data_IF_318361759765
#
_entry.id   IF_318361759765
#
_cell.length_a   1.000
_cell.length_b   1.000
_cell.length_c   1.000
_cell.angle_alpha   90.00
_cell.angle_beta   90.00
_cell.angle_gamma   90.00
#
_symmetry.space_group_name_H-M   'P 1'
#
loop_
_entity.id
_entity.type
_entity.pdbx_description
1 polymer ?
#
# COMPACT_ATOMS: atom_id res chain seq x y z
N UNK A 1 37.05 -9.56 11.50
CA UNK A 1 35.38 -8.41 11.11
C UNK A 1 33.95 -9.42 11.74
N UNK A 2 33.68 -9.42 13.04
CA UNK A 2 32.32 -10.38 12.77
C UNK A 2 31.38 -9.57 12.19
N UNK A 3 30.32 -9.77 11.66
CA UNK A 3 29.58 -9.48 10.94
C UNK A 3 28.10 -9.46 12.12
N UNK A 4 28.09 -8.19 12.70
CA UNK A 4 27.06 -8.10 13.51
C UNK A 4 25.63 -8.86 12.80
N UNK A 5 24.77 -9.20 13.28
CA UNK A 5 23.97 -10.15 12.53
C UNK A 5 22.81 -9.30 13.37
N UNK A 6 22.36 -8.35 11.85
CA UNK A 6 20.94 -7.23 12.55
C UNK A 6 19.89 -8.20 13.07
N UNK A 7 19.44 -7.67 14.07
CA UNK A 7 18.60 -8.44 14.78
C UNK A 7 16.83 -7.89 13.82
N UNK A 8 16.40 -9.04 13.80
CA UNK A 8 14.87 -9.26 13.09
C UNK A 8 14.38 -8.09 13.16
N UNK A 9 13.91 -7.45 12.46
CA UNK A 9 12.52 -6.22 12.85
C UNK A 9 11.00 -7.31 12.68
N UNK A 10 11.39 -7.11 13.99
CA UNK A 10 9.80 -8.43 14.64
C UNK A 10 8.49 -7.30 14.50
N UNK A 11 9.24 -6.12 14.93
CA UNK A 11 7.64 -4.65 14.87
C UNK A 11 8.00 -3.83 13.96
N UNK A 12 7.26 -3.19 13.61
CA UNK A 12 7.15 -1.20 12.83
C UNK A 12 6.49 -0.39 13.69
N UNK A 13 7.49 0.69 13.81
CA UNK A 13 6.54 1.72 14.93
C UNK A 13 6.05 2.97 13.80
N UNK A 14 5.62 4.05 13.75
CA UNK A 14 5.17 4.43 13.31
C UNK A 14 6.66 5.24 12.02
N UNK A 15 7.65 5.47 12.53
CA UNK A 15 8.97 6.18 12.25
C UNK A 15 9.29 5.34 10.63
N UNK A 16 9.41 4.12 11.35
CA UNK A 16 9.50 2.63 9.94
C UNK A 16 8.22 2.65 8.98
N UNK A 17 6.89 2.98 9.53
CA UNK A 17 5.98 3.34 8.59
C UNK A 17 6.23 4.81 7.15
N UNK A 18 6.63 5.58 8.58
CA UNK A 18 6.70 7.04 8.10
C UNK A 18 7.97 6.99 6.56
N UNK A 19 8.85 6.03 6.88
CA UNK A 19 10.34 6.53 6.14
C UNK A 19 9.86 5.43 4.82
N UNK A 20 9.38 4.63 4.81
CA UNK A 20 8.42 3.26 4.35
C UNK A 20 7.92 4.24 2.83
N UNK A 21 6.74 5.07 3.85
CA UNK A 21 5.79 5.71 3.07
C UNK A 21 6.73 7.04 1.94
N UNK A 22 7.75 7.36 2.60
CA UNK A 22 8.31 8.51 1.27
C UNK A 22 8.91 8.42 0.53
N UNK A 23 9.66 6.59 0.80
CA UNK A 23 10.52 6.05 0.12
C UNK A 23 9.85 5.02 -1.31
N UNK A 24 8.82 4.66 -0.58
CA UNK A 24 8.10 3.92 -2.05
C UNK A 24 7.26 5.36 -2.71
N UNK A 25 6.66 6.09 -2.04
CA UNK A 25 5.94 7.36 -3.01
C UNK A 25 6.61 7.88 -3.71
N UNK A 26 8.11 8.22 -3.35
CA UNK A 26 9.11 8.87 -4.41
C UNK A 26 9.22 8.18 -5.41
N UNK A 27 9.11 6.91 -5.24
CA UNK A 27 9.58 5.59 -6.38
C UNK A 27 7.84 5.57 -7.47
N UNK A 28 6.93 6.00 -6.62
CA UNK A 28 5.31 5.92 -7.65
C UNK A 28 6.06 7.24 -8.52
N UNK A 29 6.21 8.29 -8.01
CA UNK A 29 6.49 9.90 -8.47
C UNK A 29 7.25 10.01 -9.69
N UNK A 30 8.45 9.11 -9.43
CA UNK A 30 9.26 9.10 -10.03
C UNK A 30 8.87 7.72 -11.20
N UNK A 31 7.79 7.31 -11.39
CA UNK A 31 7.38 6.17 -12.49
C UNK A 31 6.06 6.86 -13.68
N UNK A 32 5.63 8.07 -12.55
CA UNK A 32 4.72 8.80 -13.22
C UNK A 32 4.09 8.77 -14.73
N UNK A 33 5.47 9.11 -15.69
CA UNK A 33 5.64 8.77 -17.06
C UNK A 33 4.89 7.35 -17.82
N UNK A 34 5.89 6.63 -16.71
CA UNK A 34 5.46 4.76 -17.20
C UNK A 34 4.23 4.56 -17.10
N UNK A 35 3.96 4.83 -16.01
CA UNK A 35 2.37 4.60 -15.38
C UNK A 35 1.17 4.87 -16.28
N UNK A 36 1.15 6.28 -16.54
CA UNK A 36 0.70 6.68 -17.35
C UNK A 36 0.53 6.50 -18.99
N UNK A 37 1.67 6.00 -19.25
CA UNK A 37 1.87 5.10 -21.00
C UNK A 37 0.84 3.66 -20.75
N UNK A 38 1.32 3.56 -19.98
CA UNK A 38 0.62 1.59 -19.48
C UNK A 38 -0.64 2.05 -19.10
N UNK A 39 -1.24 3.02 -18.78
CA UNK A 39 -2.78 3.08 -18.64
C UNK A 39 -3.89 3.02 -19.59
N UNK A 40 -4.74 2.35 -19.49
CA UNK A 40 -5.59 1.41 -20.32
C UNK A 40 -7.26 1.37 -20.14
N UNK A 41 -7.02 1.34 -19.15
CA UNK A 41 -8.80 0.80 -18.26
C UNK A 41 -9.37 1.76 -17.13
N UNK A 42 -9.94 2.17 -17.10
CA UNK A 42 -11.31 1.93 -17.69
C UNK A 42 -11.26 3.19 -18.79
N UNK A 43 -10.86 4.16 -18.82
CA UNK A 43 -10.21 4.97 -19.93
C UNK A 43 -8.91 5.17 -20.36
N UNK A 44 -8.40 4.93 -21.25
CA UNK A 44 -6.84 5.23 -21.70
C UNK A 44 -7.14 6.86 -22.00
N UNK A 45 -7.23 7.62 -20.95
CA UNK A 45 -6.65 8.81 -20.89
C UNK A 45 -5.30 9.00 -20.55
N UNK A 46 -4.43 8.45 -19.73
CA UNK A 46 -2.84 8.23 -19.36
C UNK A 46 -3.14 9.32 -18.29
N UNK A 47 -3.33 9.08 -17.12
CA UNK A 47 -3.83 9.77 -16.42
C UNK A 47 -3.15 9.00 -14.60
N UNK A 48 -3.17 7.63 -14.56
CA UNK A 48 -3.08 7.09 -13.70
C UNK A 48 -2.29 7.31 -12.85
N UNK A 49 -0.56 7.57 -13.14
CA UNK A 49 0.88 8.08 -13.22
C UNK A 49 0.53 9.15 -12.35
N UNK A 50 -0.16 10.61 -12.97
CA UNK A 50 -0.33 12.07 -12.77
C UNK A 50 -1.32 11.90 -11.31
N UNK A 51 -2.46 11.10 -10.98
CA UNK A 51 -3.13 11.08 -10.07
C UNK A 51 -2.45 10.46 -9.02
N UNK A 52 -2.16 9.43 -9.05
CA UNK A 52 -0.98 8.51 -8.00
C UNK A 52 0.15 9.55 -7.53
N UNK A 53 0.56 10.20 -8.27
CA UNK A 53 1.95 11.18 -7.89
C UNK A 53 1.45 12.11 -7.43
N UNK A 54 0.48 12.57 -7.91
CA UNK A 54 -0.48 14.12 -7.41
C UNK A 54 -0.64 13.56 -5.37
N UNK A 55 -2.00 12.43 -5.49
CA UNK A 55 -2.20 12.03 -4.33
C UNK A 55 -1.05 11.89 -3.40
N UNK A 56 0.00 11.18 -3.70
CA UNK A 56 1.16 10.57 -2.78
C UNK A 56 1.88 11.91 -2.32
N UNK A 57 2.30 12.98 -3.28
CA UNK A 57 3.00 14.01 -2.87
C UNK A 57 2.29 14.99 -2.36
N UNK A 58 1.21 15.28 -2.30
CA UNK A 58 0.30 15.31 -0.85
C UNK A 58 0.36 15.35 0.16
N UNK A 59 0.42 13.74 0.24
CA UNK A 59 0.72 13.36 1.94
C UNK A 59 1.89 13.26 2.05
N UNK A 60 2.90 12.93 1.07
CA UNK A 60 4.71 13.90 1.47
C UNK A 60 5.15 14.70 1.86
N UNK A 61 4.16 15.89 1.83
CA UNK A 61 4.31 17.57 2.16
C UNK A 61 4.20 17.95 3.49
N UNK A 62 3.12 16.78 3.80
CA UNK A 62 2.33 17.13 5.01
C UNK A 62 2.51 16.51 6.11
N UNK A 63 3.56 15.14 5.61
CA UNK A 63 3.33 14.41 6.77
C UNK A 63 4.80 14.33 7.12
N UNK A 64 4.96 14.73 8.83
CA UNK A 64 5.59 14.39 9.82
C UNK A 64 6.00 13.00 10.43
N UNK A 65 7.18 12.59 10.58
CA UNK A 65 7.33 11.64 11.87
C UNK A 65 6.89 11.51 13.11
N UNK A 66 6.26 10.85 13.43
CA UNK A 66 5.72 9.73 14.85
C UNK A 66 6.35 8.87 15.06
N UNK A 67 6.42 8.59 16.61
CA UNK A 67 6.45 7.14 16.40
C UNK A 67 5.81 6.48 16.90
N UNK A 68 4.26 6.88 16.91
CA UNK A 68 3.25 6.02 17.21
C UNK A 68 2.93 5.62 15.20
N UNK A 69 2.67 4.53 15.77
CA UNK A 69 1.86 3.76 14.20
C UNK A 69 1.07 4.15 14.10
N UNK A 70 -0.16 4.48 14.71
CA UNK A 70 -1.40 4.59 14.57
C UNK A 70 -2.05 6.27 14.35
N UNK A 71 -1.06 6.86 15.19
CA UNK A 71 -1.00 8.31 14.65
C UNK A 71 -0.74 8.34 12.85
N UNK A 72 0.88 7.86 13.06
CA UNK A 72 1.63 7.69 11.18
C UNK A 72 0.12 7.59 9.85
N UNK A 73 -0.19 5.99 10.74
CA UNK A 73 -1.17 5.99 9.64
C UNK A 73 -2.47 6.57 9.44
N UNK A 74 -2.66 6.91 10.17
CA UNK A 74 -4.16 8.70 10.46
C UNK A 74 -4.09 8.93 9.55
N UNK A 75 -2.78 10.06 10.06
CA UNK A 75 -2.20 11.21 9.29
C UNK A 75 -1.71 11.16 7.46
N UNK A 76 -1.04 10.18 7.10
CA UNK A 76 -1.60 9.10 5.94
C UNK A 76 -2.48 9.19 5.22
N UNK A 77 -3.65 8.73 5.72
CA UNK A 77 -5.15 8.07 5.30
C UNK A 77 -5.58 9.60 4.93
N UNK A 78 -5.63 10.49 6.32
CA UNK A 78 -6.58 11.71 6.17
C UNK A 78 -5.54 12.74 5.13
N UNK A 79 -4.86 12.47 4.81
CA UNK A 79 -4.11 13.52 4.04
C UNK A 79 -3.77 12.90 2.09
N UNK A 80 -3.91 11.51 2.11
CA UNK A 80 -4.43 10.84 0.99
C UNK A 80 -5.76 11.03 0.44
N UNK A 81 -6.85 10.88 2.27
CA UNK A 81 -8.29 11.41 1.09
C UNK A 81 -8.68 12.42 0.61
N UNK A 82 -7.77 13.28 1.59
CA UNK A 82 -7.97 14.96 0.95
C UNK A 82 -8.25 15.49 -0.30
N UNK A 83 -6.61 14.60 -0.48
CA UNK A 83 -5.91 15.23 -1.98
C UNK A 83 -6.05 13.65 -3.06
N UNK A 84 -6.97 12.72 -2.85
CA UNK A 84 -7.06 11.91 -3.89
C UNK A 84 -7.54 12.47 -5.14
N UNK A 85 -7.28 12.16 -6.25
CA UNK A 85 -7.42 12.40 -7.45
C UNK A 85 -7.28 11.15 -8.41
N UNK A 86 -8.74 11.03 -9.34
CA UNK A 86 -9.45 10.52 -10.29
C UNK A 86 -9.32 8.93 -9.07
N UNK A 87 -9.50 7.42 -9.81
CA UNK A 87 -10.02 6.41 -9.49
C UNK A 87 -8.87 5.87 -9.00
N UNK A 88 -7.75 5.55 -9.46
CA UNK A 88 -6.37 5.51 -8.90
C UNK A 88 -5.86 6.22 -7.55
N UNK A 89 -5.81 7.01 -7.44
CA UNK A 89 -5.98 7.76 -6.19
C UNK A 89 -6.87 7.56 -5.01
N UNK A 90 -8.20 7.74 -5.68
CA UNK A 90 -9.61 7.66 -4.90
C UNK A 90 -9.08 5.96 -4.16
N UNK A 91 -8.79 4.95 -4.54
CA UNK A 91 -8.85 3.60 -4.08
C UNK A 91 -7.41 3.65 -3.29
N UNK A 92 -6.25 3.85 -4.02
CA UNK A 92 -5.34 3.99 -3.18
C UNK A 92 -5.29 4.44 -1.39
N UNK A 93 -6.05 5.75 -1.82
CA UNK A 93 -6.46 6.73 -0.79
C UNK A 93 -7.47 5.35 0.62
N UNK A 94 -8.45 5.05 -0.27
CA UNK A 94 -9.48 4.21 0.78
C UNK A 94 -8.67 2.86 0.91
N UNK A 95 -7.64 2.69 0.29
CA UNK A 95 -6.77 1.55 0.52
C UNK A 95 -5.83 1.84 2.31
N UNK A 96 -5.45 3.07 2.24
CA UNK A 96 -4.01 3.48 3.36
C UNK A 96 -5.45 3.90 4.36
N UNK A 97 -6.66 4.35 4.28
CA UNK A 97 -7.91 4.94 5.35
C UNK A 97 -7.73 3.62 5.78
N UNK A 98 -8.57 2.31 5.00
CA UNK A 98 -8.69 0.78 6.14
C UNK A 98 -7.64 0.63 6.58
N UNK A 99 -6.67 0.65 6.06
CA UNK A 99 -5.55 0.07 7.20
C UNK A 99 -4.95 0.75 8.24
N UNK A 100 -5.53 2.09 8.73
CA UNK A 100 -5.59 2.92 9.52
C UNK A 100 -6.39 2.91 10.61
N UNK A 101 -7.86 2.38 9.70
CA UNK A 101 -8.91 2.12 10.57
C UNK A 101 -8.30 0.64 11.03
N UNK A 102 -8.15 -0.12 10.34
CA UNK A 102 -8.10 -1.97 10.78
C UNK A 102 -7.12 -1.84 11.36
N UNK A 103 -6.03 -1.08 11.92
CA UNK A 103 -4.57 -1.50 12.56
C UNK A 103 -5.44 -1.62 14.42
N UNK A 104 -5.09 -2.59 14.57
CA UNK A 104 -5.69 -3.10 16.11
C UNK A 104 -4.05 -2.29 17.32
N UNK A 105 -3.40 -2.78 16.66
CA UNK A 105 -1.66 -1.85 17.28
C UNK A 105 -1.66 -0.54 17.13
N UNK A 106 -1.22 0.13 18.52
CA UNK A 106 -1.39 1.56 19.11
C UNK A 106 -0.21 2.06 18.68
N UNK A 107 1.04 1.77 19.24
CA UNK A 107 2.61 2.64 19.05
C UNK A 107 3.26 1.73 17.82
N UNK A 108 3.15 0.28 18.01
CA UNK A 108 3.90 -0.65 17.00
C UNK A 108 2.74 -1.80 16.30
N UNK A 109 3.31 -2.27 15.74
CA UNK A 109 2.73 -3.09 14.93
C UNK A 109 3.35 -4.46 14.32
N UNK A 110 3.18 -5.71 15.07
CA UNK A 110 3.37 -6.59 14.82
C UNK A 110 3.05 -7.64 13.44
N UNK A 111 3.76 -8.36 12.88
CA UNK A 111 3.60 -9.08 11.14
C UNK A 111 1.89 -9.53 11.62
N UNK A 112 1.24 -10.30 11.94
CA UNK A 112 -0.03 -10.51 12.63
C UNK A 112 -1.01 -9.15 12.23
N UNK A 113 -0.94 -8.31 13.17
CA UNK A 113 -1.80 -7.35 13.57
C UNK A 113 -1.38 -6.14 11.72
N UNK A 114 -0.43 -6.46 11.08
CA UNK A 114 -0.34 -5.68 9.77
C UNK A 114 -0.48 -6.35 9.26
N UNK A 115 -0.90 -7.97 8.85
CA UNK A 115 -1.52 -9.14 7.61
C UNK A 115 -2.90 -9.07 8.20
N UNK A 116 -3.10 -8.54 9.13
CA UNK A 116 -4.89 -8.60 9.05
C UNK A 116 -5.61 -7.46 9.07
N UNK A 117 -4.72 -6.35 9.46
CA UNK A 117 -5.14 -4.80 9.10
C UNK A 117 -5.25 -4.43 7.35
N UNK A 118 -3.98 -5.02 6.53
CA UNK A 118 -4.46 -5.33 5.16
C UNK A 118 -5.39 -5.64 5.01
N UNK A 119 -5.62 -7.17 5.16
CA UNK A 119 -7.01 -7.91 4.71
C UNK A 119 -8.19 -7.34 5.15
N UNK A 120 -8.30 -6.60 6.14
CA UNK A 120 -9.13 -6.11 6.68
C UNK A 120 -9.66 -4.81 5.59
N UNK A 121 -8.40 -4.11 5.20
CA UNK A 121 -8.62 -2.83 4.68
C UNK A 121 -9.23 -3.24 2.76
N UNK A 122 -8.80 -3.85 2.60
CA UNK A 122 -9.53 -4.76 1.12
C UNK A 122 -10.98 -3.93 0.81
N UNK A 123 -11.91 -4.36 1.71
CA UNK A 123 -13.42 -4.16 1.98
C UNK A 123 -13.83 -2.33 1.72
N UNK A 124 -12.76 -1.21 1.86
CA UNK A 124 -12.50 -0.21 1.68
C UNK A 124 -12.60 0.20 0.30
N UNK A 125 -11.35 -0.73 -0.30
CA UNK A 125 -11.21 0.06 -1.65
C UNK A 125 -12.06 -0.51 -2.25
N UNK A 126 -13.05 -2.02 -1.99
CA UNK A 126 -14.05 -2.55 -3.39
C UNK A 126 -15.46 -1.38 -3.27
N UNK A 127 -15.65 -0.91 -1.57
CA UNK A 127 -16.60 0.05 -1.25
C UNK A 127 -16.80 1.19 -2.08
N UNK A 128 -15.50 1.87 -2.32
CA UNK A 128 -14.91 2.73 -2.94
C UNK A 128 -15.58 3.14 -4.03
N UNK A 129 -15.64 1.99 -5.07
CA UNK A 129 -15.97 1.85 -7.13
C UNK A 129 -16.98 1.47 -6.74
N UNK A 130 -18.24 2.12 -7.73
CA UNK A 130 -19.36 1.80 -7.91
C UNK A 130 -19.09 0.66 -9.13
N UNK A 131 -18.33 -0.14 -9.80
CA UNK A 131 -18.22 -0.87 -10.25
C UNK A 131 -16.96 -1.53 -10.03
N UNK A 132 -16.59 -2.37 -9.11
CA UNK A 132 -15.38 -3.08 -8.98
C UNK A 132 -14.77 -4.42 -10.27
N UNK A 133 -13.78 -3.72 -11.00
CA UNK A 133 -13.65 -5.01 -11.97
C UNK A 133 -12.21 -5.28 -11.93
N UNK A 134 -12.19 -7.11 -11.97
CA UNK A 134 -11.00 -8.10 -11.51
C UNK A 134 -9.83 -7.20 -12.33
N UNK A 135 -8.70 -7.80 -12.83
CA UNK A 135 -7.74 -7.58 -13.44
C UNK A 135 -7.64 -5.92 -13.36
N UNK A 136 -7.68 -5.20 -12.17
CA UNK A 136 -7.20 -3.69 -12.18
C UNK A 136 -6.44 -4.21 -10.65
N UNK A 137 -5.53 -3.03 -10.13
CA UNK A 137 -5.13 -2.32 -8.81
C UNK A 137 -6.14 -3.16 -7.88
N UNK A 138 -7.31 -3.24 -7.63
CA UNK A 138 -8.29 -3.52 -6.54
C UNK A 138 -7.81 -5.22 -6.59
N UNK A 139 -7.59 -5.84 -7.90
CA UNK A 139 -6.79 -7.62 -8.02
C UNK A 139 -5.65 -7.70 -6.79
N UNK A 140 -4.52 -6.17 -7.56
CA UNK A 140 -3.69 -6.56 -6.98
C UNK A 140 -3.72 -7.00 -5.61
N UNK A 141 -4.15 -5.46 -4.57
CA UNK A 141 -3.99 -5.29 -3.40
C UNK A 141 -5.12 -6.39 -2.77
N UNK A 142 -5.78 -6.89 -3.57
CA UNK A 142 -6.59 -8.03 -2.85
C UNK A 142 -5.89 -9.72 -2.73
N UNK A 143 -5.35 -10.02 -3.84
CA UNK A 143 -3.96 -11.12 -3.78
C UNK A 143 -3.03 -11.00 -2.90
N UNK A 144 -2.34 -9.62 -2.73
CA UNK A 144 -1.24 -8.85 -2.00
C UNK A 144 -1.77 -9.99 -0.15
N UNK A 145 -3.15 -8.85 -0.20
CA UNK A 145 -3.54 -9.31 1.37
C UNK A 145 -3.99 -10.30 1.80
N UNK A 146 -4.30 -11.61 0.87
CA UNK A 146 -4.63 -12.50 0.67
C UNK A 146 -3.11 -13.59 1.73
N UNK A 147 -1.96 -13.22 0.41
CA UNK A 147 -0.81 -13.65 0.96
C UNK A 147 -0.23 -13.02 2.24
N UNK A 148 -0.34 -12.00 2.07
CA UNK A 148 -0.05 -11.47 4.05
C UNK A 148 -0.81 -12.69 4.85
N UNK A 149 -1.91 -12.63 4.95
CA UNK A 149 -2.81 -12.79 6.02
C UNK A 149 -2.48 -14.90 6.18
N UNK A 150 -2.15 -15.33 5.02
CA UNK A 150 -1.85 -16.78 4.72
C UNK A 150 -0.58 -16.90 5.39
N UNK A 151 0.55 -15.88 5.10
CA UNK A 151 2.03 -16.91 4.99
C UNK A 151 2.61 -15.77 6.41
N UNK A 152 1.91 -14.78 7.36
CA UNK A 152 2.80 -13.82 8.18
C UNK A 152 3.31 -15.03 9.17
N UNK A 153 2.67 -16.02 9.93
CA UNK A 153 3.10 -16.97 10.51
C UNK A 153 4.37 -17.70 10.10
N UNK A 154 4.96 -17.63 9.08
CA UNK A 154 6.26 -18.37 8.13
C UNK A 154 7.30 -16.76 8.55
N UNK A 155 7.13 -16.24 9.06
CA UNK A 155 7.89 -14.86 9.13
C UNK A 155 8.40 -14.41 10.86
N UNK A 156 9.46 -13.72 10.88
CA UNK A 156 9.61 -13.42 12.22
C UNK A 156 9.78 -12.30 12.28
N UNK A 157 10.73 -11.76 11.02
CA UNK A 157 11.08 -10.56 10.24
C UNK A 157 10.31 -9.55 8.93
N UNK A 158 9.92 -8.51 9.56
CA UNK A 158 9.14 -7.64 8.29
C UNK A 158 9.96 -7.47 7.04
N UNK A 159 10.89 -7.72 7.30
CA UNK A 159 11.86 -7.07 5.49
C UNK A 159 11.91 -8.24 4.53
N UNK A 160 11.94 -9.75 5.92
CA UNK A 160 11.91 -11.11 4.55
C UNK A 160 10.24 -11.14 4.60
N UNK A 161 9.54 -11.09 5.02
CA UNK A 161 7.49 -10.94 4.83
C UNK A 161 7.65 -10.02 3.74
N UNK A 162 7.92 -9.02 3.90
CA UNK A 162 7.56 -7.94 2.83
C UNK A 162 8.06 -8.56 1.37
N UNK A 163 9.85 -8.44 1.66
CA UNK A 163 10.27 -9.43 0.33
C UNK A 163 9.56 -10.27 -0.42
N UNK A 164 9.12 -11.43 0.34
CA UNK A 164 8.46 -12.80 0.00
C UNK A 164 7.00 -12.23 -0.78
N UNK A 165 6.59 -11.25 -0.39
CA UNK A 165 5.31 -10.78 -0.91
C UNK A 165 5.78 -9.81 -2.42
N UNK A 166 6.43 -9.38 -2.81
CA UNK A 166 7.19 -8.81 -3.82
C UNK A 166 6.76 -9.94 -5.39
N UNK A 167 7.08 -11.17 -5.00
CA UNK A 167 6.53 -12.07 -6.17
C UNK A 167 5.13 -12.04 -6.15
N UNK A 168 4.66 -12.50 -5.32
CA UNK A 168 3.02 -12.32 -5.48
C UNK A 168 2.72 -11.05 -6.11
N UNK A 169 2.94 -10.10 -5.90
CA UNK A 169 2.54 -8.75 -6.61
C UNK A 169 3.25 -8.99 -8.19
N UNK A 170 4.36 -8.97 -8.85
CA UNK A 170 4.56 -9.04 -9.97
C UNK A 170 3.90 -10.31 -10.70
N UNK A 171 3.33 -10.99 -9.94
CA UNK A 171 2.29 -12.54 -10.70
C UNK A 171 1.29 -11.64 -10.80
N UNK A 172 0.79 -11.27 -9.86
CA UNK A 172 -0.96 -10.73 -9.55
C UNK A 172 -0.78 -9.51 -10.84
N UNK A 173 0.24 -8.57 -11.01
CA UNK A 173 0.30 -8.03 -11.89
C UNK A 173 -0.18 -7.92 -13.41
N UNK A 174 0.94 -9.21 -13.21
CA UNK A 174 1.13 -9.63 -14.75
C UNK A 174 -0.19 -10.56 -15.33
N UNK A 175 -0.83 -10.67 -14.46
CA UNK A 175 -2.29 -11.59 -14.84
C UNK A 175 -3.26 -11.04 -14.90
N UNK A 176 -3.14 -9.46 -14.75
CA UNK A 176 -4.41 -8.60 -14.80
C UNK A 176 -4.68 -8.21 -15.95
N UNK A 177 -3.62 -8.09 -17.13
CA UNK A 177 -4.37 -8.24 -18.62
C UNK A 177 -5.26 -9.18 -19.08
N UNK A 178 -4.93 -10.44 -18.33
CA UNK A 178 -5.62 -11.92 -18.83
C UNK A 178 -7.30 -11.57 -17.91
N UNK A 179 -7.20 -11.23 -16.75
CA UNK A 179 -8.48 -10.97 -15.51
C UNK A 179 -9.33 -9.58 -16.36
N UNK A 180 -8.63 -9.02 -16.99
CA UNK A 180 -9.46 -7.75 -17.22
C UNK A 180 -10.40 -8.00 -18.74
N UNK A 181 -12.03 -7.77 -18.19
CA UNK A 181 -13.08 -8.34 -19.08
C UNK A 181 -14.02 -7.25 -19.58
#
# INVERSE_FOLDING_TARGET
>A
MALTAISPLTEIDGRNLYYTFIAGGNRVIASQAELNRINVFPVNDGDTGTNLASTISSVIETLHPDRNYKITAGRIAEAALIHARGNSGIIFAQFLYGLSLETTGVATVNLRQFAESVQRAVRYVYEAVSNPVEGTMLTVIKEWAEYLNASWHKFTDFNLFLLSSLDVLRKSLSETTSKLK
#
